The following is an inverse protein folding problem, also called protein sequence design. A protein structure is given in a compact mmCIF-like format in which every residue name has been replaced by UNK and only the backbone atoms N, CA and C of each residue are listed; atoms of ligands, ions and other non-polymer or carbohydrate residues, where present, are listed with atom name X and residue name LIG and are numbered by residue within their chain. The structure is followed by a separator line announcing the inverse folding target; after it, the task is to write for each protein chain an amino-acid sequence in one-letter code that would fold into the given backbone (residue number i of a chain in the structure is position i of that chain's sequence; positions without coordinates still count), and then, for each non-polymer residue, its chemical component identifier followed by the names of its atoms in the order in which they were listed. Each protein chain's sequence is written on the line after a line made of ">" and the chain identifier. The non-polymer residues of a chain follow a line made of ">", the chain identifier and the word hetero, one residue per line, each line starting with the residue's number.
data_IF_386050493927
#
_entry.id   IF_386050493927
#
_cell.length_a   1.000
_cell.length_b   1.000
_cell.length_c   1.000
_cell.angle_alpha   90.00
_cell.angle_beta   90.00
_cell.angle_gamma   90.00
#
_symmetry.space_group_name_H-M   'P 1'
#
loop_
_entity.id
_entity.type
_entity.pdbx_description
1 polymer ?
#
# COMPACT_ATOMS: atom_id res chain seq x y z
N UNK A 1 -7.84 -7.29 11.40
CA UNK A 1 -6.63 -7.94 10.30
C UNK A 1 -5.46 -7.57 10.71
N UNK A 2 -4.69 -8.85 11.59
CA UNK A 2 -3.20 -8.39 12.41
C UNK A 2 -2.09 -8.67 11.37
N UNK A 3 -2.29 -9.17 10.07
CA UNK A 3 -0.93 -9.00 8.51
C UNK A 3 -2.10 -8.48 7.32
N UNK A 4 -2.73 -7.22 7.33
CA UNK A 4 -3.59 -6.33 6.74
C UNK A 4 -3.34 -5.35 6.51
N UNK A 5 -2.06 -5.17 6.34
CA UNK A 5 -1.48 -3.41 6.04
C UNK A 5 -1.28 -2.89 5.04
N UNK A 6 -0.88 -4.22 3.83
CA UNK A 6 -1.70 -3.40 2.04
C UNK A 6 -3.13 -3.52 2.17
N UNK A 7 -3.86 -4.64 2.16
CA UNK A 7 -5.06 -4.61 1.86
C UNK A 7 -5.88 -2.95 2.98
N UNK A 8 -5.41 -2.96 3.94
CA UNK A 8 -6.06 -1.54 4.27
C UNK A 8 -5.51 -0.46 4.17
N UNK A 9 -4.39 -0.29 3.65
CA UNK A 9 -3.76 1.15 2.90
C UNK A 9 -4.31 1.13 1.30
N UNK A 10 -4.43 -0.07 0.82
CA UNK A 10 -5.56 -0.01 -0.71
C UNK A 10 -7.08 0.07 -0.43
N UNK A 11 -7.36 0.10 0.58
CA UNK A 11 -8.79 0.39 1.01
C UNK A 11 -8.92 1.38 0.88
N UNK A 12 -7.73 2.63 1.83
CA UNK A 12 -7.83 3.57 2.08
C UNK A 12 -7.84 4.93 0.38
N UNK A 13 -6.76 4.12 -0.02
CA UNK A 13 -6.61 4.83 -1.75
C UNK A 13 -7.85 4.18 -2.86
N UNK A 14 -8.60 3.31 -2.63
CA UNK A 14 -9.98 3.17 -3.42
C UNK A 14 -11.18 4.06 -2.63
N UNK A 15 -11.19 4.42 -0.98
CA UNK A 15 -12.29 5.10 -0.43
C UNK A 15 -11.77 6.82 -1.22
N UNK A 16 -10.47 7.06 -0.67
CA UNK A 16 -9.89 8.36 -1.60
C UNK A 16 -10.48 8.86 -2.95
N UNK A 17 -10.35 7.62 -3.57
CA UNK A 17 -11.00 7.85 -4.94
C UNK A 17 -12.74 8.15 -5.29
N UNK A 18 -13.43 7.72 -4.32
CA UNK A 18 -14.75 8.39 -4.17
C UNK A 18 -15.72 6.94 -4.00
N UNK A 19 -14.91 5.52 -3.62
CA UNK A 19 -15.21 4.26 -3.17
C UNK A 19 -15.79 4.53 -1.86
N UNK A 20 -16.79 3.72 -1.78
CA UNK A 20 -17.30 3.13 -0.02
C UNK A 20 -16.78 1.55 0.68
N UNK A 21 -16.13 0.95 0.17
CA UNK A 21 -15.45 0.17 0.59
C UNK A 21 -15.04 -0.29 1.93
N UNK A 22 -15.51 -1.45 2.46
CA UNK A 22 -14.55 -2.53 3.87
C UNK A 22 -13.17 -2.77 3.85
N UNK A 23 -12.68 -2.95 4.20
CA UNK A 23 -11.17 -3.75 4.46
C UNK A 23 -11.66 -5.14 3.95
N UNK A 24 -12.78 -6.13 4.39
CA UNK A 24 -13.08 -6.86 4.57
C UNK A 24 -13.27 -7.59 3.13
N UNK A 25 -14.06 -6.38 2.11
CA UNK A 25 -14.80 -6.38 1.46
C UNK A 25 -13.85 -6.73 0.12
N UNK A 26 -12.98 -5.97 0.37
CA UNK A 26 -11.10 -5.46 0.01
C UNK A 26 -10.55 -7.08 0.20
N UNK A 27 -10.31 -7.71 0.64
CA UNK A 27 -9.50 -8.77 1.18
C UNK A 27 -10.78 -10.04 0.39
N UNK A 28 -11.94 -10.61 0.55
CA UNK A 28 -13.10 -10.84 -0.15
C UNK A 28 -12.38 -11.37 -1.73
N UNK A 29 -12.15 -9.87 -2.00
CA UNK A 29 -11.45 -10.10 -4.08
C UNK A 29 -10.42 -10.05 -3.97
N UNK A 30 -9.40 -10.13 -2.97
CA UNK A 30 -7.85 -10.13 -2.94
C UNK A 30 -7.37 -11.80 -3.51
N UNK A 31 -6.37 -12.03 -4.25
CA UNK A 31 -6.49 -13.44 -4.67
C UNK A 31 -5.40 -14.07 -3.41
N UNK A 32 -5.70 -15.16 -3.31
CA UNK A 32 -4.38 -15.84 -2.27
C UNK A 32 -3.61 -16.77 -3.35
N UNK A 33 -2.17 -16.90 -2.78
CA UNK A 33 -1.37 -17.71 -3.57
C UNK A 33 0.06 -17.75 -2.85
N UNK A 34 0.92 -18.95 -2.92
CA UNK A 34 2.38 -19.06 -2.33
C UNK A 34 3.22 -17.86 -3.18
N UNK A 35 2.70 -17.45 -4.20
CA UNK A 35 3.55 -16.37 -4.90
C UNK A 35 3.03 -14.68 -4.45
N UNK A 36 3.64 -14.07 -3.77
CA UNK A 36 3.41 -12.81 -3.23
C UNK A 36 3.30 -11.52 -4.49
N UNK A 37 3.71 -11.70 -5.55
CA UNK A 37 2.73 -11.50 -6.93
C UNK A 37 1.76 -11.88 -7.48
N UNK A 38 1.30 -12.84 -6.69
CA UNK A 38 -0.38 -13.64 -7.73
C UNK A 38 -1.34 -13.46 -6.69
N UNK A 39 -0.63 -12.88 -5.50
CA UNK A 39 -1.95 -12.76 -4.24
C UNK A 39 -1.46 -12.63 -3.15
N UNK A 40 -1.86 -13.29 -2.02
CA UNK A 40 -1.56 -12.95 -0.55
C UNK A 40 -1.06 -14.08 -0.07
N UNK A 41 0.14 -14.23 0.67
CA UNK A 41 0.70 -15.28 0.57
C UNK A 41 -0.15 -15.22 2.33
N UNK A 42 -1.23 -16.54 2.66
CA UNK A 42 -2.18 -17.12 3.63
C UNK A 42 -3.26 -16.41 3.86
N UNK A 43 -3.36 -15.67 4.84
CA UNK A 43 -4.54 -14.78 4.85
C UNK A 43 -4.23 -13.43 5.82
N UNK A 44 -4.71 -12.17 5.99
CA UNK A 44 -4.86 -10.98 6.24
C UNK A 44 -5.21 -11.01 7.67
N UNK A 45 -5.93 -11.88 8.04
CA UNK A 45 -6.75 -12.30 9.62
C UNK A 45 -5.79 -13.30 10.26
N UNK A 46 -4.98 -14.04 9.74
CA UNK A 46 -3.91 -15.15 10.52
C UNK A 46 -2.81 -14.16 10.64
N UNK A 47 -2.10 -14.26 11.82
CA UNK A 47 -0.61 -13.45 12.31
C UNK A 47 0.36 -15.29 11.97
N UNK A 48 0.28 -16.04 12.31
CA UNK A 48 0.77 -17.01 12.61
C UNK A 48 0.31 -18.36 12.58
N UNK A 49 0.46 -19.39 12.17
CA UNK A 49 1.88 -19.77 10.66
C UNK A 49 1.26 -18.89 9.05
N UNK A 50 0.44 -18.64 9.26
CA UNK A 50 -0.46 -18.54 8.03
C UNK A 50 -0.60 -16.77 8.16
N UNK A 51 -0.68 -15.70 6.73
CA UNK A 51 -0.79 -14.52 6.87
C UNK A 51 0.28 -13.50 7.06
N UNK A 52 1.25 -13.06 5.93
CA UNK A 52 2.36 -12.98 5.62
C UNK A 52 2.49 -11.49 5.07
N UNK A 53 2.11 -11.14 3.52
CA UNK A 53 2.59 -10.20 3.13
C UNK A 53 1.44 -10.59 1.37
N UNK A 54 1.59 -9.77 0.63
CA UNK A 54 1.16 -9.54 -0.45
C UNK A 54 1.98 -8.73 -1.42
N UNK A 55 2.89 -8.66 -2.71
CA UNK A 55 3.59 -7.70 -3.08
C UNK A 55 2.55 -6.67 -4.39
N UNK A 56 2.65 -5.62 -4.71
CA UNK A 56 1.92 -4.82 -5.68
C UNK A 56 0.93 -5.66 -6.30
N UNK A 57 1.29 -6.88 -7.10
CA UNK A 57 0.97 -7.31 -8.60
C UNK A 57 0.01 -8.13 -8.01
N UNK A 58 0.23 -8.03 -6.67
CA UNK A 58 -0.72 -9.70 -6.16
C UNK A 58 -1.83 -9.16 -5.41
N UNK A 59 -2.27 -7.88 -5.59
CA UNK A 59 -3.13 -6.69 -5.02
C UNK A 59 -4.06 -5.65 -6.13
N UNK A 60 -3.34 -6.14 -7.11
CA UNK A 60 -3.61 -5.19 -8.10
C UNK A 60 -4.47 -5.61 -9.04
N UNK A 61 -5.16 -7.07 -8.58
CA UNK A 61 -6.67 -7.28 -8.82
C UNK A 61 -8.04 -6.52 -8.18
N UNK A 62 -7.58 -6.28 -6.56
CA UNK A 62 -8.74 -5.70 -5.82
C UNK A 62 -8.87 -3.88 -6.50
N UNK A 63 -8.15 -3.13 -6.83
CA UNK A 63 -7.70 -2.02 -7.50
C UNK A 63 -8.68 -1.79 -8.56
N UNK A 64 -7.74 -2.64 -9.61
CA UNK A 64 -8.62 -2.85 -10.73
C UNK A 64 -9.95 -3.37 -10.78
N UNK A 65 -10.38 -4.07 -9.64
CA UNK A 65 -11.70 -4.25 -9.53
C UNK A 65 -12.79 -3.17 -9.49
N UNK A 66 -12.48 -2.09 -8.68
CA UNK A 66 -12.76 -1.30 -7.86
C UNK A 66 -13.05 0.42 -8.94
N UNK A 67 -11.49 0.33 -8.91
CA UNK A 67 -11.43 1.59 -10.12
C UNK A 67 -10.71 1.29 -11.65
N UNK A 68 -10.91 0.00 -11.89
CA UNK A 68 -11.08 0.38 -13.31
C UNK A 68 -9.65 -0.09 -14.25
N UNK A 69 -8.66 0.23 -13.24
CA UNK A 69 -7.17 0.77 -13.57
C UNK A 69 -6.50 0.12 -12.17
N UNK A 70 -5.37 -0.17 -12.27
CA UNK A 70 -4.22 -0.20 -11.67
C UNK A 70 -3.02 -0.28 -12.41
N UNK A 71 -2.13 0.19 -11.55
CA UNK A 71 -0.60 0.63 -12.22
C UNK A 71 0.34 0.35 -10.20
N UNK A 72 1.31 -0.99 -11.11
CA UNK A 72 2.52 -1.28 -10.33
C UNK A 72 3.08 -0.19 -10.76
N UNK A 73 3.92 0.49 -9.75
CA UNK A 73 4.97 1.65 -9.80
C UNK A 73 6.29 1.29 -9.36
N UNK A 74 6.46 -0.07 -8.85
CA UNK A 74 7.89 -0.66 -8.15
C UNK A 74 8.96 0.10 -8.78
N UNK A 75 9.65 0.83 -8.47
CA UNK A 75 11.24 1.24 -9.05
C UNK A 75 10.58 2.68 -9.65
N UNK A 76 9.85 2.94 -9.19
CA UNK A 76 9.67 4.84 -9.57
C UNK A 76 10.32 5.69 -9.10
N UNK A 77 10.13 6.91 -9.60
CA UNK A 77 10.89 8.11 -9.13
C UNK A 77 9.89 8.82 -7.62
N UNK A 78 10.24 9.53 -7.14
CA UNK A 78 9.98 10.25 -6.41
C UNK A 78 9.19 11.05 -7.26
N UNK A 79 9.58 11.74 -8.09
CA UNK A 79 8.75 12.51 -9.20
C UNK A 79 7.10 12.34 -9.86
N UNK A 80 7.79 10.75 -9.95
CA UNK A 80 6.47 9.99 -10.39
C UNK A 80 5.33 9.86 -9.65
N UNK A 81 6.05 9.70 -8.19
CA UNK A 81 4.90 9.56 -6.77
C UNK A 81 4.42 10.95 -6.74
N UNK A 82 5.22 12.03 -6.85
CA UNK A 82 4.19 13.28 -6.93
C UNK A 82 3.14 13.35 -8.02
N UNK A 83 3.77 13.52 -9.10
CA UNK A 83 2.52 13.39 -10.24
C UNK A 83 1.31 12.37 -9.83
N UNK A 84 1.15 11.39 -9.04
CA UNK A 84 0.40 11.04 -8.79
C UNK A 84 -0.36 11.87 -7.69
N UNK A 85 0.16 12.25 -6.69
CA UNK A 85 -0.68 12.81 -5.57
C UNK A 85 -0.72 14.11 -6.05
N UNK A 86 -0.53 14.80 -6.97
CA UNK A 86 -1.25 16.01 -7.39
C UNK A 86 -2.57 15.92 -8.26
N UNK A 87 -2.69 14.97 -8.59
CA UNK A 87 -3.84 14.93 -9.06
C UNK A 87 -4.69 13.61 -8.25
N UNK A 88 -4.51 13.93 -6.97
CA UNK A 88 -4.92 13.18 -5.94
C UNK A 88 -5.74 11.57 -6.32
N UNK A 89 -4.22 11.05 -6.61
CA UNK A 89 -3.99 9.62 -6.67
C UNK A 89 -3.45 9.32 -5.80
N UNK A 90 -4.06 8.18 -4.52
CA UNK A 90 -2.92 8.01 -3.57
C UNK A 90 -2.26 7.39 -3.73
N UNK A 91 -0.84 7.38 -3.52
CA UNK A 91 -0.05 5.72 -3.59
C UNK A 91 0.15 4.84 -2.10
N UNK A 92 -0.07 3.41 -2.26
CA UNK A 92 0.71 2.69 -1.60
C UNK A 92 2.01 2.38 -1.79
N UNK A 93 2.48 2.49 -0.88
CA UNK A 93 3.82 1.94 -0.89
C UNK A 93 4.40 1.23 -0.10
N UNK A 94 5.38 -0.01 -0.03
CA UNK A 94 5.46 -0.89 0.83
C UNK A 94 7.08 -0.27 1.38
N UNK A 95 7.20 -0.68 2.58
CA UNK A 95 8.49 -0.05 3.45
C UNK A 95 9.17 -1.33 4.71
N UNK A 96 10.22 -0.93 4.16
CA UNK A 96 10.70 -1.71 5.63
C UNK A 96 10.83 -1.72 6.49
N UNK A 97 11.53 -2.52 8.10
CA UNK A 97 11.29 -1.96 8.56
C UNK A 97 10.94 -0.70 9.70
N UNK A 98 9.70 -0.27 9.81
CA UNK A 98 8.57 0.71 9.69
C UNK A 98 7.90 0.34 10.56
N UNK A 99 7.06 1.26 11.93
CA UNK A 99 6.55 0.80 12.54
C UNK A 99 6.56 -0.42 13.64
N UNK A 100 8.07 -0.68 14.16
CA UNK A 100 8.15 -1.96 14.34
C UNK A 100 8.18 -3.12 13.55
N UNK A 101 7.26 -3.42 12.05
CA UNK A 101 7.49 -3.98 11.00
C UNK A 101 8.97 -4.43 10.49
N UNK A 102 9.10 -5.50 10.31
CA UNK A 102 9.99 -5.75 8.65
C UNK A 102 9.35 -5.50 7.63
N UNK A 103 8.25 -5.44 7.67
CA UNK A 103 7.27 -5.29 5.88
C UNK A 103 5.95 -4.69 6.75
N UNK A 104 5.84 -3.38 6.17
CA UNK A 104 4.43 -2.84 5.98
C UNK A 104 4.57 -1.75 5.20
N UNK A 105 2.84 -1.51 5.01
CA UNK A 105 2.48 -0.93 3.52
C UNK A 105 1.95 0.36 3.80
N UNK A 106 2.25 1.67 3.29
CA UNK A 106 1.20 2.57 4.04
C UNK A 106 0.76 3.48 2.59
N UNK A 107 -0.06 4.42 3.00
CA UNK A 107 -1.15 5.34 1.94
C UNK A 107 -0.37 6.62 1.91
N UNK A 108 0.70 7.20 1.00
CA UNK A 108 0.77 8.57 0.64
C UNK A 108 -0.26 8.94 0.00
N UNK A 109 -0.42 10.27 0.92
CA UNK A 109 -1.91 11.30 0.45
C UNK A 109 -1.05 12.42 -0.37
N UNK A 110 -0.32 13.00 0.25
CA UNK A 110 -0.06 14.34 -0.50
C UNK A 110 1.70 14.43 -0.30
N UNK A 111 2.00 15.91 -0.45
CA UNK A 111 3.38 16.16 -0.50
C UNK A 111 3.50 17.95 -0.18
N UNK A 112 5.07 18.20 0.31
CA UNK A 112 4.86 19.79 0.80
C UNK A 112 6.48 19.79 0.49
N UNK A 113 6.96 20.42 -0.81
CA UNK A 113 8.43 20.43 -0.63
C UNK A 113 8.52 19.19 -0.23
N UNK A 114 9.76 18.41 0.37
CA UNK A 114 10.50 17.70 0.90
C UNK A 114 9.68 16.82 1.53
N UNK A 115 8.59 17.39 2.49
CA UNK A 115 7.61 15.91 3.17
C UNK A 115 6.62 15.40 2.17
N UNK A 116 6.30 14.58 2.65
CA UNK A 116 5.43 13.47 2.15
C UNK A 116 4.12 13.01 3.18
N UNK A 117 3.48 13.19 3.25
CA UNK A 117 2.05 12.57 4.34
C UNK A 117 1.50 11.34 3.86
N UNK A 118 1.45 10.67 4.97
CA UNK A 118 0.80 9.12 4.81
C UNK A 118 -0.29 8.95 6.09
N UNK A 119 -0.99 7.89 5.30
CA UNK A 119 -1.73 7.67 6.70
C UNK A 119 -1.54 5.88 6.56
N UNK A 120 -0.94 5.76 7.84
CA UNK A 120 -0.57 4.22 8.44
C UNK A 120 -1.97 3.65 8.90
N UNK A 121 -1.76 2.37 8.03
CA UNK A 121 -2.91 1.58 8.92
C UNK A 121 -2.81 1.06 9.85
N UNK A 122 -1.55 1.34 10.52
CA UNK A 122 -1.36 0.36 11.81
C UNK A 122 -2.29 1.21 13.11
N UNK A 123 -1.60 2.35 12.92
CA UNK A 123 -1.91 3.24 13.94
C UNK A 123 -3.16 4.14 13.57
N UNK A 124 -3.78 4.41 12.36
CA UNK A 124 -5.35 4.68 12.10
C UNK A 124 -5.18 5.91 11.74
N UNK A 125 -3.67 6.73 11.92
CA UNK A 125 -3.34 8.20 11.75
C UNK A 125 -2.71 8.87 10.81
N UNK A 126 -2.82 10.00 10.66
CA UNK A 126 -2.64 11.08 9.48
C UNK A 126 -0.92 11.26 9.95
N UNK A 127 0.22 10.89 9.19
CA UNK A 127 1.34 11.42 9.58
C UNK A 127 2.18 12.14 8.74
N UNK A 128 3.19 12.33 8.57
CA UNK A 128 4.92 12.74 8.07
C UNK A 128 5.80 12.77 8.23
N UNK A 129 6.90 12.49 6.79
CA UNK A 129 8.13 12.10 6.86
C UNK A 129 8.57 13.27 5.87
N UNK A 130 10.13 12.93 5.87
CA UNK A 130 11.13 13.81 4.80
C UNK A 130 11.38 12.73 3.72
N UNK A 131 11.50 13.52 2.60
CA UNK A 131 11.33 12.19 1.36
C UNK A 131 12.73 11.29 1.45
N UNK A 132 13.56 11.72 2.24
CA UNK A 132 14.98 11.16 2.16
C UNK A 132 14.38 10.03 3.65
N UNK A 133 14.25 10.26 4.76
CA UNK A 133 13.38 9.01 5.69
C UNK A 133 12.46 7.91 4.34
N UNK A 134 11.69 8.99 4.04
CA UNK A 134 10.78 7.67 2.74
C UNK A 134 11.91 6.66 2.47
N UNK A 135 12.76 7.53 1.54
CA UNK A 135 13.08 6.91 0.65
C UNK A 135 14.08 5.32 1.38
N UNK A 136 15.02 5.59 2.64
CA UNK A 136 15.54 4.63 3.32
C UNK A 136 14.35 3.41 3.13
N UNK A 137 13.29 3.46 4.05
CA UNK A 137 12.65 2.38 4.19
C UNK A 137 12.03 1.78 3.03
N UNK A 138 11.82 2.77 2.38
CA UNK A 138 11.16 2.21 1.10
C UNK A 138 12.20 0.90 0.37
N UNK A 139 13.78 1.90 -0.08
CA UNK A 139 14.65 1.07 -0.72
C UNK A 139 14.96 -0.41 0.24
N UNK A 140 14.06 -0.68 1.55
CA UNK A 140 14.54 -1.84 2.44
C UNK A 140 13.23 -2.50 2.09
N UNK A 141 12.39 -2.18 1.13
CA UNK A 141 11.28 -3.58 0.68
C UNK A 141 11.51 -3.25 -0.68
N UNK A 142 12.34 -2.84 -1.78
CA UNK A 142 12.34 -3.26 -2.96
C UNK A 142 11.58 -2.20 -3.42
N UNK A 143 11.35 -1.04 -3.31
CA UNK A 143 11.31 0.21 -3.65
C UNK A 143 9.46 -0.09 -4.80
N UNK A 144 8.91 -0.61 -3.66
CA UNK A 144 7.56 -1.52 -4.43
C UNK A 144 6.55 -0.48 -3.81
N UNK A 145 5.67 -0.02 -4.92
CA UNK A 145 4.49 0.77 -4.67
C UNK A 145 3.25 0.39 -5.77
N UNK A 146 2.03 0.88 -5.46
CA UNK A 146 0.65 0.73 -6.22
C UNK A 146 0.03 1.68 -6.20
N UNK A 147 -0.26 2.22 -7.45
CA UNK A 147 -1.55 3.13 -7.58
C UNK A 147 -2.44 3.28 -8.75
N UNK A 148 -2.77 3.92 -9.34
CA UNK A 148 -3.85 3.38 -10.65
C UNK A 148 -4.09 4.71 -11.95
#
# INVERSE_FOLDING_TARGET
>A
MPTGCEITAVTMMINFAGKNITKDQAAKIMPRSLNPNKGFIGSPYKKFPLGFWVAPDGVKPVVKHYLGTATNMTGCSIDAIKKKLIRSHLVVAWVGYFDNFSNHAIALTGYHGNTLYYNDPWTGTKRSMSVDTFKRHWALDGHRALSY
#
